data_IF_827596096481
#
_entry.id   IF_827596096481
#
_cell.length_a   1.000
_cell.length_b   1.000
_cell.length_c   1.000
_cell.angle_alpha   90.00
_cell.angle_beta   90.00
_cell.angle_gamma   90.00
#
_symmetry.space_group_name_H-M   'P 1'
#
loop_
_entity.id
_entity.type
_entity.pdbx_description
1 polymer ?
#
# COMPACT_ATOMS: atom_id res chain seq x y z
N UNK A 1 2.99 38.50 -2.13
CA UNK A 1 2.08 36.67 -2.72
C UNK A 1 2.40 35.77 -1.49
N UNK A 2 1.40 35.21 -0.59
CA UNK A 2 1.62 33.97 0.05
C UNK A 2 2.28 32.58 -0.90
N UNK A 3 3.29 32.36 -0.24
CA UNK A 3 4.07 31.02 -1.32
C UNK A 3 2.82 29.83 -0.74
N UNK A 4 1.72 29.61 -1.31
CA UNK A 4 0.89 28.73 -0.78
C UNK A 4 1.67 27.10 -0.97
N UNK A 5 2.51 26.44 -0.41
CA UNK A 5 3.32 25.06 -0.21
C UNK A 5 2.55 24.23 -0.41
N UNK A 6 1.51 24.54 -1.64
CA UNK A 6 0.92 22.92 -2.23
C UNK A 6 1.45 22.61 -3.28
N UNK A 7 3.01 21.75 -2.32
CA UNK A 7 3.65 20.53 -3.39
C UNK A 7 3.04 19.61 -3.60
N UNK A 8 1.72 19.54 -4.21
CA UNK A 8 1.53 18.57 -4.67
C UNK A 8 2.50 18.06 -6.03
N UNK A 9 3.64 17.25 -5.82
CA UNK A 9 4.48 16.73 -6.47
C UNK A 9 3.42 15.31 -7.04
N UNK A 10 3.03 15.59 -8.61
CA UNK A 10 2.44 14.22 -9.14
C UNK A 10 3.11 13.08 -9.04
N UNK A 11 2.27 12.55 -7.94
CA UNK A 11 3.24 10.99 -7.82
C UNK A 11 3.03 10.21 -9.02
N UNK A 12 3.65 9.35 -9.57
CA UNK A 12 3.16 8.27 -10.86
C UNK A 12 2.42 7.07 -10.26
N UNK A 13 1.30 7.00 -10.91
CA UNK A 13 0.60 5.81 -10.78
C UNK A 13 0.97 4.90 -10.94
N UNK A 14 1.27 3.76 -10.49
CA UNK A 14 1.89 2.65 -10.71
C UNK A 14 0.85 2.06 -11.86
N UNK A 15 1.24 1.50 -12.72
CA UNK A 15 0.28 0.25 -13.79
C UNK A 15 0.73 -0.76 -14.11
N UNK A 16 0.44 -2.12 -13.69
CA UNK A 16 1.27 -3.17 -13.94
C UNK A 16 1.40 -4.14 -13.18
N UNK A 17 2.72 -5.20 -13.53
CA UNK A 17 3.88 -5.03 -12.29
C UNK A 17 4.74 -4.37 -11.78
N UNK A 18 5.01 -4.07 -10.47
CA UNK A 18 5.66 -3.46 -9.70
C UNK A 18 6.62 -4.19 -8.56
N UNK A 19 7.50 -4.12 -8.34
CA UNK A 19 8.30 -4.63 -7.11
C UNK A 19 9.18 -3.46 -6.57
N UNK A 20 9.52 -3.03 -5.54
CA UNK A 20 10.69 -2.07 -4.73
C UNK A 20 11.03 -3.05 -3.94
N UNK A 21 12.31 -2.86 -3.55
CA UNK A 21 12.81 -3.35 -1.79
C UNK A 21 13.41 -1.81 -1.68
N UNK A 22 13.11 -1.66 -0.77
CA UNK A 22 13.50 -0.03 0.45
C UNK A 22 14.47 -0.47 2.03
N UNK A 23 15.36 -0.22 2.04
CA UNK A 23 15.92 -0.01 4.04
C UNK A 23 15.12 1.23 3.98
N UNK A 24 14.67 1.38 4.99
CA UNK A 24 13.89 2.47 5.95
C UNK A 24 13.88 2.52 7.52
N UNK A 25 13.94 3.49 8.07
CA UNK A 25 14.04 3.62 9.55
C UNK A 25 12.83 2.97 10.29
N UNK A 26 12.87 2.45 11.49
CA UNK A 26 12.04 2.13 12.63
C UNK A 26 10.69 3.36 12.20
N UNK A 27 11.10 4.76 12.10
CA UNK A 27 10.38 5.89 12.66
C UNK A 27 9.56 5.85 11.17
N UNK A 28 10.72 5.92 10.20
CA UNK A 28 9.76 5.90 8.73
C UNK A 28 8.85 4.38 8.21
N UNK A 29 8.97 3.23 8.98
CA UNK A 29 8.76 2.24 8.97
C UNK A 29 6.82 2.41 9.70
N UNK A 30 7.37 2.96 11.08
CA UNK A 30 5.76 3.20 11.99
C UNK A 30 5.26 3.85 11.18
N UNK A 31 5.64 5.24 10.60
CA UNK A 31 4.82 6.17 9.71
C UNK A 31 3.91 5.56 8.26
N UNK A 32 4.20 4.49 7.74
CA UNK A 32 4.08 3.83 6.68
C UNK A 32 2.79 2.71 6.91
N UNK A 33 3.06 2.33 8.34
CA UNK A 33 2.33 1.02 8.47
C UNK A 33 1.16 2.03 9.59
N UNK A 34 0.98 3.11 9.79
CA UNK A 34 0.19 3.98 10.13
C UNK A 34 -0.89 4.27 9.19
N UNK A 35 -0.22 4.79 8.20
CA UNK A 35 -0.88 5.34 6.90
C UNK A 35 -1.81 4.36 6.49
N UNK A 36 -1.19 3.24 5.83
CA UNK A 36 -1.68 1.95 5.76
C UNK A 36 -2.99 1.56 6.43
N UNK A 37 -3.07 1.65 7.95
CA UNK A 37 -3.74 1.15 8.80
C UNK A 37 -5.18 2.16 8.82
N UNK A 38 -5.10 3.29 8.63
CA UNK A 38 -6.05 4.78 8.34
C UNK A 38 -6.33 4.40 6.71
N UNK A 39 -6.35 3.77 5.91
CA UNK A 39 -6.60 3.82 4.63
C UNK A 39 -7.74 2.13 4.92
N UNK A 40 -6.44 1.23 5.23
CA UNK A 40 -7.77 0.00 5.86
C UNK A 40 -9.47 0.34 6.42
N UNK A 41 -8.71 1.06 7.33
CA UNK A 41 -10.23 1.41 8.43
C UNK A 41 -11.37 2.24 7.18
N UNK A 42 -11.14 2.21 6.79
CA UNK A 42 -11.91 3.47 5.14
C UNK A 42 -12.46 2.37 4.57
N UNK A 43 -12.02 1.39 3.84
CA UNK A 43 -12.48 0.50 3.21
C UNK A 43 -11.63 -0.74 3.18
N UNK A 44 -12.32 -1.35 1.89
CA UNK A 44 -11.47 -2.48 1.08
C UNK A 44 -10.99 -1.76 -0.26
N UNK A 45 -10.52 -0.21 0.18
CA UNK A 45 -9.15 0.32 -1.11
C UNK A 45 -8.48 1.05 -0.15
N UNK A 46 -7.26 0.50 -0.38
CA UNK A 46 -5.89 1.45 -0.15
C UNK A 46 -5.35 2.10 -1.53
N UNK A 47 -4.57 3.00 -0.87
CA UNK A 47 -3.73 3.80 -1.88
C UNK A 47 -2.50 3.82 -1.37
N UNK A 48 -1.10 3.28 -1.57
CA UNK A 48 -0.13 3.51 -0.86
C UNK A 48 0.66 4.13 -1.89
N UNK A 49 1.46 4.73 -0.78
CA UNK A 49 2.03 6.28 -1.39
C UNK A 49 3.86 6.10 -1.02
N UNK A 50 4.35 6.77 -2.33
CA UNK A 50 6.22 7.08 -1.53
C UNK A 50 6.57 8.29 -2.21
N UNK A 51 7.79 8.28 -2.13
CA UNK A 51 7.87 9.77 -2.58
C UNK A 51 7.33 10.29 -4.23
N UNK A 52 7.76 9.04 -5.20
CA UNK A 52 7.35 9.45 -6.41
C UNK A 52 6.32 8.96 -7.35
N UNK A 53 5.33 7.91 -6.16
CA UNK A 53 4.57 6.72 -6.90
C UNK A 53 4.15 6.48 -6.03
N UNK A 54 2.65 6.19 -6.73
CA UNK A 54 1.36 5.69 -5.93
C UNK A 54 0.19 4.26 -6.45
N UNK A 55 0.05 3.24 -5.46
CA UNK A 55 -0.78 2.52 -5.89
C UNK A 55 -1.63 2.47 -5.41
N UNK A 56 -3.12 2.77 -6.28
CA UNK A 56 -4.18 2.28 -5.54
C UNK A 56 -4.75 0.99 -6.40
N UNK A 57 -5.26 0.09 -4.80
CA UNK A 57 -5.39 -1.20 -4.99
C UNK A 57 -6.78 -1.53 -4.11
N UNK A 58 -7.91 -1.85 -4.30
CA UNK A 58 -9.28 -2.44 -3.82
C UNK A 58 -8.83 -4.02 -4.31
N UNK A 59 -9.52 -4.40 -2.52
CA UNK A 59 -9.18 -5.74 -2.14
C UNK A 59 -10.57 -6.22 -1.86
N UNK A 60 -10.12 -7.56 -1.56
CA UNK A 60 -11.31 -8.61 -1.07
C UNK A 60 -11.24 -8.11 0.73
N UNK A 61 -12.46 -8.27 1.41
CA UNK A 61 -12.73 -8.24 3.01
C UNK A 61 -11.25 -8.96 3.73
N UNK A 62 -10.74 -10.16 3.05
CA UNK A 62 -10.10 -11.11 4.06
C UNK A 62 -8.82 -10.63 3.51
N UNK A 63 -7.79 -10.60 3.86
CA UNK A 63 -6.05 -10.22 3.98
C UNK A 63 -5.10 -11.55 4.23
N UNK A 64 -4.37 -11.85 3.67
CA UNK A 64 -3.44 -12.72 4.09
C UNK A 64 -2.54 -12.00 5.05
N UNK A 65 -2.16 -12.80 6.11
CA UNK A 65 -1.11 -12.47 7.39
C UNK A 65 -0.52 -13.93 7.08
N UNK A 66 1.26 -13.43 7.07
CA UNK A 66 1.94 -14.53 7.16
C UNK A 66 2.92 -13.84 8.29
N UNK A 67 3.09 -14.69 9.14
CA UNK A 67 4.51 -14.46 10.41
C UNK A 67 5.59 -15.94 10.33
N UNK A 68 6.78 -15.27 10.41
CA UNK A 68 7.24 -16.25 9.81
C UNK A 68 9.02 -16.01 11.00
N UNK A 69 9.49 -16.72 12.00
CA UNK A 69 10.31 -16.82 12.60
C UNK A 69 11.64 -18.15 12.56
N UNK A 70 12.70 -17.36 11.67
CA UNK A 70 13.50 -18.75 11.51
C UNK A 70 15.48 -17.61 12.00
N UNK A 71 15.39 -18.57 12.89
CA UNK A 71 16.86 -18.63 13.62
C UNK A 71 17.00 -16.76 14.04
N UNK A 72 17.73 -16.02 13.56
CA UNK A 72 17.63 -14.35 14.28
C UNK A 72 16.82 -13.06 13.17
N UNK A 73 15.75 -14.06 12.36
CA UNK A 73 15.09 -13.24 11.23
C UNK A 73 13.48 -13.68 11.76
N UNK A 74 12.90 -12.30 11.52
CA UNK A 74 11.35 -12.56 11.97
C UNK A 74 10.86 -11.20 10.46
N UNK A 75 9.85 -12.57 9.65
CA UNK A 75 9.32 -12.06 8.50
C UNK A 75 7.68 -11.44 8.83
N UNK A 76 7.22 -10.66 8.26
CA UNK A 76 5.64 -10.22 8.64
C UNK A 76 5.59 -10.03 7.08
N UNK A 77 4.29 -11.06 6.48
CA UNK A 77 4.16 -10.48 4.75
C UNK A 77 2.29 -10.49 5.11
N UNK A 78 1.87 -9.65 3.94
CA UNK A 78 0.76 -9.09 4.02
C UNK A 78 0.08 -9.11 2.84
N UNK A 79 -0.68 -9.66 2.49
CA UNK A 79 -0.85 -9.92 1.16
C UNK A 79 -2.80 -10.24 0.74
N UNK A 80 -3.11 -8.73 0.22
CA UNK A 80 -3.77 -8.02 -0.60
C UNK A 80 -4.28 -8.81 -1.90
N UNK A 81 -5.52 -9.69 -2.03
CA UNK A 81 -6.41 -10.29 -2.99
C UNK A 81 -7.02 -8.66 -3.97
N UNK A 82 -7.27 -9.37 -5.34
CA UNK A 82 -8.25 -7.91 -5.85
C UNK A 82 -9.87 -8.22 -5.69
N UNK A 83 -10.58 -7.95 -5.44
CA UNK A 83 -11.51 -7.42 -5.16
C UNK A 83 -11.84 -7.72 -6.69
N UNK A 84 -12.66 -8.88 -7.65
CA UNK A 84 -13.22 -9.63 -8.34
C UNK A 84 -14.75 -9.37 -8.68
N UNK A 85 -15.38 -8.73 -7.62
CA UNK A 85 -16.84 -8.82 -7.78
C UNK A 85 -17.17 -7.85 -8.91
N UNK A 86 -16.11 -7.25 -9.63
CA UNK A 86 -16.86 -5.81 -10.55
C UNK A 86 -16.37 -6.53 -11.49
N UNK A 87 -15.68 -7.96 -12.56
CA UNK A 87 -15.57 -8.42 -13.49
C UNK A 87 -16.29 -9.37 -14.03
N UNK A 88 -17.19 -9.60 -13.40
CA UNK A 88 -18.32 -10.82 -14.25
C UNK A 88 -19.71 -9.65 -15.04
N UNK A 89 -18.51 -9.34 -16.21
CA UNK A 89 -19.64 -8.96 -17.21
C UNK A 89 -19.74 -9.91 -17.94
N UNK A 90 -20.68 -10.62 -18.48
CA UNK A 90 -20.96 -12.08 -19.17
C UNK A 90 -21.10 -11.49 -20.19
N UNK A 91 -20.30 -11.11 -21.54
CA UNK A 91 -21.16 -11.57 -22.74
C UNK A 91 -22.00 -12.33 -23.30
#
# INVERSE_FOLDING_TARGET
MEVDQNKNEERKVVEGNFSQEIYIDREELAEFLSDLVEEIKKGNSINIKASDWEIPFKFRDKVELEIEHEGDELEIEMEFKKDKSGDLSVE
#
